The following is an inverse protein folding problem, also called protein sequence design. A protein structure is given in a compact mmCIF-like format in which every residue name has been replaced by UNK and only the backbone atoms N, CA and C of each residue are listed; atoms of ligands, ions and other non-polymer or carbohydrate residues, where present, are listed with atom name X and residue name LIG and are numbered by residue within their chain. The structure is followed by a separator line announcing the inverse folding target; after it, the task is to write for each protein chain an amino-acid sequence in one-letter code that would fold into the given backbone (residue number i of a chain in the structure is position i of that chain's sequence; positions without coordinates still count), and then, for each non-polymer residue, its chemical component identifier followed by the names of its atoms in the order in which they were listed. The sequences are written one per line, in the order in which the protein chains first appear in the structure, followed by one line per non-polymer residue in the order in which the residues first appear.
data_IF_022795085165
#
_entry.id   IF_022795085165
#
_cell.length_a   1.000
_cell.length_b   1.000
_cell.length_c   1.000
_cell.angle_alpha   90.00
_cell.angle_beta   90.00
_cell.angle_gamma   90.00
#
_symmetry.space_group_name_H-M   'P 1'
#
loop_
_entity.id
_entity.type
_entity.pdbx_description
1 polymer ?
#
# COMPACT_ATOMS: atom_id res chain seq x y z
N UNK A 1 -1.82 -7.10 -6.69
CA UNK A 1 -1.29 -8.21 -6.45
C UNK A 1 -0.35 -8.68 -6.94
N UNK A 2 0.02 -10.07 -6.97
CA UNK A 2 1.37 -10.53 -7.17
C UNK A 2 2.14 -9.70 -9.16
N UNK A 3 1.12 -9.66 -9.67
CA UNK A 3 1.93 -9.24 -11.55
C UNK A 3 0.65 -8.27 -11.28
N UNK A 4 0.87 -7.40 -10.17
CA UNK A 4 0.45 -5.76 -10.13
C UNK A 4 2.21 -4.95 -10.07
N UNK A 5 3.12 -5.61 -10.02
CA UNK A 5 4.37 -5.23 -9.75
C UNK A 5 5.21 -5.85 -10.68
N UNK A 6 6.51 -4.89 -11.34
CA UNK A 6 7.15 -5.92 -12.03
C UNK A 6 8.59 -6.49 -11.16
N UNK A 7 8.68 -6.77 -10.02
CA UNK A 7 9.00 -7.61 -9.05
C UNK A 7 8.96 -9.25 -8.97
N UNK A 8 10.14 -10.17 -9.35
CA UNK A 8 9.58 -11.32 -9.09
C UNK A 8 9.10 -11.90 -7.77
N UNK A 9 8.15 -12.50 -7.66
CA UNK A 9 7.72 -13.26 -6.36
C UNK A 9 8.40 -14.17 -6.01
N UNK A 10 8.21 -15.55 -6.84
CA UNK A 10 8.43 -16.54 -6.99
C UNK A 10 9.64 -16.91 -8.32
N UNK A 11 10.85 -17.54 -7.98
CA UNK A 11 11.70 -17.86 -8.76
C UNK A 11 11.64 -18.84 -9.76
N UNK A 12 10.42 -19.76 -9.57
CA UNK A 12 10.19 -21.01 -10.52
C UNK A 12 8.88 -20.36 -10.85
N UNK A 13 7.94 -19.29 -10.83
CA UNK A 13 6.54 -18.97 -11.33
C UNK A 13 7.18 -17.54 -12.44
N UNK A 14 7.13 -17.59 -13.68
CA UNK A 14 7.30 -16.50 -14.11
C UNK A 14 6.05 -15.13 -14.36
N UNK A 15 5.06 -15.81 -14.32
CA UNK A 15 3.61 -15.00 -13.72
C UNK A 15 3.69 -14.47 -12.42
N UNK A 16 4.71 -14.89 -11.46
CA UNK A 16 4.77 -13.99 -10.25
C UNK A 16 5.14 -12.59 -10.37
N UNK A 17 5.50 -12.21 -11.60
CA UNK A 17 5.53 -10.47 -11.71
C UNK A 17 4.77 -9.80 -13.01
N UNK A 18 4.31 -8.77 -12.86
CA UNK A 18 3.70 -8.34 -14.32
C UNK A 18 4.46 -8.46 -15.51
N UNK A 19 3.66 -8.75 -16.57
CA UNK A 19 4.18 -8.72 -17.91
C UNK A 19 4.16 -7.73 -18.54
N UNK A 20 3.72 -6.40 -18.06
CA UNK A 20 3.46 -5.48 -18.72
C UNK A 20 3.68 -3.98 -17.42
N UNK A 21 3.69 -4.02 -16.37
CA UNK A 21 3.62 -3.27 -14.80
C UNK A 21 5.26 -2.72 -15.07
N UNK A 22 5.00 -1.58 -14.44
CA UNK A 22 6.92 -1.18 -14.26
C UNK A 22 6.58 -0.59 -13.36
N UNK A 23 7.82 -1.25 -12.15
CA UNK A 23 7.65 -0.66 -10.75
C UNK A 23 9.13 -0.40 -10.16
N UNK A 24 10.03 -0.10 -11.22
CA UNK A 24 11.50 0.04 -10.98
C UNK A 24 12.05 0.18 -9.75
N UNK A 25 11.30 1.03 -8.81
CA UNK A 25 11.83 1.41 -7.17
C UNK A 25 11.58 0.60 -6.64
N UNK A 26 10.44 -0.29 -6.24
CA UNK A 26 10.28 -1.47 -5.82
C UNK A 26 11.27 -2.77 -6.01
N UNK A 27 11.47 -2.58 -7.59
CA UNK A 27 12.73 -3.58 -7.79
C UNK A 27 13.24 -3.02 -7.15
N UNK A 28 14.32 -2.02 -6.71
CA UNK A 28 15.46 -1.76 -6.29
C UNK A 28 15.35 -2.06 -4.48
N UNK A 29 13.99 -1.51 -4.31
CA UNK A 29 13.90 -1.92 -2.82
C UNK A 29 13.89 -3.80 -2.38
N UNK A 30 13.37 -4.35 -3.53
CA UNK A 30 13.30 -5.73 -3.23
C UNK A 30 14.97 -5.84 -3.45
N UNK A 31 15.49 -5.53 -4.06
CA UNK A 31 17.16 -6.40 -4.22
C UNK A 31 17.63 -6.50 -3.19
N UNK A 32 17.63 -4.51 -2.37
CA UNK A 32 18.00 -4.45 -1.16
C UNK A 32 17.45 -4.69 0.23
N UNK A 33 17.02 -5.76 0.20
CA UNK A 33 15.62 -6.50 1.38
C UNK A 33 15.06 -7.62 0.80
N UNK A 34 13.88 -7.82 2.07
CA UNK A 34 13.45 -9.35 1.62
C UNK A 34 12.12 -9.03 0.77
N UNK A 35 11.83 -10.05 0.12
CA UNK A 35 10.57 -10.68 -0.70
C UNK A 35 10.02 -11.76 0.36
N UNK A 36 8.62 -11.38 0.29
CA UNK A 36 8.04 -12.41 1.46
C UNK A 36 7.02 -13.04 0.10
N UNK A 37 7.15 -14.17 -0.18
CA UNK A 37 6.22 -14.97 -1.15
C UNK A 37 4.92 -15.53 -0.08
N UNK A 38 5.18 -15.42 0.74
CA UNK A 38 4.30 -15.84 1.92
C UNK A 38 3.23 -15.46 2.71
N UNK A 39 3.32 -14.04 2.46
CA UNK A 39 2.64 -13.06 3.04
C UNK A 39 1.23 -13.16 3.01
N UNK A 40 0.14 -12.79 4.08
CA UNK A 40 -1.15 -13.05 3.95
C UNK A 40 -1.51 -11.49 4.89
N UNK A 41 -2.32 -10.67 3.90
CA UNK A 41 -3.31 -9.90 4.62
C UNK A 41 -4.35 -10.75 5.84
N UNK A 42 -4.77 -9.85 6.52
CA UNK A 42 -5.69 -10.74 7.77
C UNK A 42 -7.17 -10.87 6.94
N UNK A 43 -7.41 -10.37 5.83
CA UNK A 43 -8.71 -10.07 5.41
C UNK A 43 -8.56 -9.62 3.88
N UNK A 44 -9.46 -10.55 2.87
CA UNK A 44 -9.40 -9.70 1.47
C UNK A 44 -10.09 -7.98 1.10
N UNK A 45 -10.23 -7.59 1.97
CA UNK A 45 -10.93 -6.43 1.91
C UNK A 45 -10.27 -5.36 3.16
N UNK A 46 -10.46 -3.72 2.82
CA UNK A 46 -9.42 -3.13 3.39
C UNK A 46 -9.72 -2.62 4.61
N UNK A 47 -10.85 -2.25 5.36
CA UNK A 47 -10.92 -2.16 6.79
C UNK A 47 -10.92 -3.22 7.66
N UNK A 48 -11.13 -4.52 7.75
CA UNK A 48 -10.74 -5.48 8.50
C UNK A 48 -9.02 -5.46 8.58
N UNK A 49 -8.28 -6.02 7.35
CA UNK A 49 -7.69 -5.92 7.38
C UNK A 49 -6.28 -4.88 7.84
N UNK A 50 -6.54 -3.51 7.65
CA UNK A 50 -5.97 -2.13 8.51
C UNK A 50 -6.19 -2.31 9.89
N UNK A 51 -7.58 -2.79 10.87
CA UNK A 51 -7.64 -2.62 12.12
C UNK A 51 -6.85 -4.27 12.44
N UNK A 52 -6.64 -4.75 11.71
CA UNK A 52 -5.59 -6.23 12.02
C UNK A 52 -3.94 -5.67 12.04
N UNK A 53 -3.73 -4.99 11.14
CA UNK A 53 -2.41 -3.84 10.86
C UNK A 53 -2.12 -3.77 12.10
N UNK A 54 -3.13 -2.27 12.66
CA UNK A 54 -2.57 -1.70 13.62
C UNK A 54 -2.95 -2.30 15.00
N UNK A 55 -3.79 -3.51 15.34
CA UNK A 55 -3.98 -4.21 16.58
C UNK A 55 -2.67 -5.24 16.47
N UNK A 56 -2.37 -5.68 15.45
CA UNK A 56 -2.01 -7.29 15.52
C UNK A 56 -2.94 -8.35 15.89
N UNK A 57 -4.38 -8.18 15.79
CA UNK A 57 -5.04 -8.90 15.87
C UNK A 57 -6.06 -9.32 14.70
N UNK A 58 -6.60 -10.71 14.75
CA UNK A 58 -7.31 -10.63 13.53
C UNK A 58 -8.50 -10.47 13.61
N UNK A 59 -8.99 -10.38 11.94
CA UNK A 59 -10.42 -9.90 12.23
C UNK A 59 -11.68 -10.48 12.76
N UNK A 60 -11.34 -12.09 12.69
CA UNK A 60 -12.51 -12.52 13.86
C UNK A 60 -12.26 -12.06 15.47
N UNK A 61 -11.08 -11.84 15.91
CA UNK A 61 -11.22 -11.30 17.09
C UNK A 61 -11.40 -9.98 17.27
N UNK A 62 -11.59 -9.29 16.10
CA UNK A 62 -12.70 -7.78 16.68
C UNK A 62 -13.76 -7.57 15.87
N UNK A 63 -14.60 -9.28 15.81
CA UNK A 63 -15.62 -9.28 15.00
C UNK A 63 -15.67 -8.56 13.86
N UNK A 64 -15.34 -8.15 13.14
CA UNK A 64 -15.32 -7.42 12.07
C UNK A 64 -14.85 -7.73 10.59
N UNK A 65 -15.27 -8.42 10.02
CA UNK A 65 -15.20 -9.25 9.01
C UNK A 65 -15.67 -8.99 7.48
N UNK A 66 -16.29 -7.54 7.28
CA UNK A 66 -16.19 -6.91 6.11
C UNK A 66 -16.20 -5.13 6.43
N UNK A 67 -15.91 -4.38 5.27
CA UNK A 67 -16.64 -3.04 5.50
C UNK A 67 -17.61 -3.10 5.69
N UNK A 68 -17.78 -1.35 6.49
CA UNK A 68 -19.09 -0.70 6.00
C UNK A 68 -19.86 -1.66 7.70
N UNK A 69 -19.13 -2.03 8.71
CA UNK A 69 -19.33 -2.60 9.65
C UNK A 69 -19.18 -1.54 10.47
N UNK A 70 -20.63 -1.31 11.52
CA UNK A 70 -19.97 -0.82 13.22
C UNK A 70 -19.04 -1.04 13.59
N UNK A 71 -18.45 0.01 14.55
CA UNK A 71 -16.68 -0.43 15.17
C UNK A 71 -16.93 0.18 16.00
N UNK A 72 -18.15 0.47 16.63
CA UNK A 72 -18.17 1.09 17.82
C UNK A 72 -17.85 -0.01 19.72
N UNK A 73 -17.75 -1.10 18.45
CA UNK A 73 -17.84 -1.91 20.14
C UNK A 73 -16.40 -2.63 19.79
N UNK A 74 -15.31 -2.07 19.22
CA UNK A 74 -14.00 -1.83 18.95
C UNK A 74 -13.61 -1.22 19.90
N UNK A 75 -13.14 -1.42 20.93
CA UNK A 75 -11.98 -0.68 21.94
C UNK A 75 -10.31 0.36 21.10
N UNK A 76 -11.16 1.36 20.93
CA UNK A 76 -9.91 1.85 19.41
C UNK A 76 -8.81 2.46 21.06
N UNK A 77 -9.15 2.55 21.94
CA UNK A 77 -8.29 2.99 23.19
C UNK A 77 -7.76 2.47 24.24
N UNK A 78 -8.00 1.18 24.62
CA UNK A 78 -7.70 0.49 25.11
C UNK A 78 -6.84 -1.10 24.52
N UNK A 79 -6.94 -0.80 23.10
CA UNK A 79 -6.12 -1.95 22.45
C UNK A 79 -4.83 -1.16 21.43
N UNK A 80 -3.70 -2.02 22.41
CA UNK A 80 -2.41 -1.69 21.68
C UNK A 80 -2.25 -1.44 20.43
N UNK A 81 -2.11 -0.46 19.90
CA UNK A 81 -1.69 -0.02 18.37
C UNK A 81 0.06 -0.07 18.22
N UNK A 82 0.22 -0.10 17.04
CA UNK A 82 2.11 0.14 16.23
C UNK A 82 2.40 0.84 17.05
N UNK A 83 1.99 2.64 16.92
CA UNK A 83 1.98 3.79 17.58
C UNK A 83 2.14 3.73 18.83
N UNK A 84 1.30 3.09 19.93
CA UNK A 84 1.02 3.26 21.28
C UNK A 84 2.37 2.02 21.67
N UNK A 85 2.49 0.85 21.04
CA UNK A 85 3.59 -0.29 21.72
C UNK A 85 4.87 0.54 21.33
N UNK A 86 5.34 1.17 20.20
CA UNK A 86 6.48 2.00 20.04
C UNK A 86 6.69 2.84 21.11
N UNK A 87 5.78 3.86 21.43
CA UNK A 87 5.73 5.07 22.61
C UNK A 87 6.14 4.04 24.15
N UNK A 88 5.62 2.88 23.84
CA UNK A 88 5.97 2.45 25.25
C UNK A 88 7.64 2.05 25.42
N UNK A 89 8.02 1.66 24.37
CA UNK A 89 9.32 1.52 24.14
C UNK A 89 10.51 2.45 24.69
N UNK A 90 10.20 3.81 23.80
CA UNK A 90 10.65 5.14 23.70
C UNK A 90 9.94 5.72 23.23
N UNK A 91 9.47 7.11 24.51
CA UNK A 91 8.15 7.47 24.69
C UNK A 91 8.81 8.73 23.56
N UNK A 92 10.04 9.32 22.96
CA UNK A 92 10.48 9.96 21.93
C UNK A 92 9.71 9.48 20.64
N UNK A 93 9.85 8.55 20.22
CA UNK A 93 8.92 8.24 18.74
C UNK A 93 7.79 9.31 18.33
N UNK A 94 7.80 9.83 17.46
CA UNK A 94 7.00 10.89 17.04
C UNK A 94 6.53 9.92 15.99
N UNK A 95 4.85 9.80 15.43
CA UNK A 95 4.05 9.04 14.85
C UNK A 95 3.29 9.46 14.17
N UNK A 96 3.02 8.95 12.38
CA UNK A 96 2.45 9.77 11.11
C UNK A 96 1.62 8.92 10.62
N UNK A 97 0.62 9.09 10.43
CA UNK A 97 -0.34 8.82 9.38
C UNK A 97 -0.78 9.05 7.81
N UNK A 98 -0.27 8.93 6.82
CA UNK A 98 -0.84 9.54 5.98
C UNK A 98 -1.92 8.78 4.97
N UNK A 99 -3.19 9.64 4.42
CA UNK A 99 -3.17 9.22 3.46
C UNK A 99 -4.91 8.58 3.93
N UNK A 100 -5.23 7.45 3.50
CA UNK A 100 -6.27 6.73 4.08
C UNK A 100 -6.30 5.78 4.89
N UNK A 101 -7.11 6.32 6.03
CA UNK A 101 -7.37 5.38 7.02
C UNK A 101 -8.59 4.32 7.24
N UNK A 102 -9.49 4.79 7.01
CA UNK A 102 -10.65 3.57 6.33
C UNK A 102 -11.32 3.45 7.67
N UNK A 103 -11.10 3.49 8.92
CA UNK A 103 -11.35 2.51 10.12
C UNK A 103 -12.39 3.58 10.97
N UNK A 104 -12.49 3.98 10.47
CA UNK A 104 -14.18 4.85 11.53
C UNK A 104 -13.20 6.09 12.16
N UNK A 105 -12.21 5.69 13.64
CA UNK A 105 -12.19 6.19 14.68
C UNK A 105 -11.03 7.18 14.16
N UNK A 106 -10.66 8.44 14.40
CA UNK A 106 -9.25 9.21 14.32
C UNK A 106 -8.48 8.71 14.68
N UNK A 107 -7.14 8.34 13.73
CA UNK A 107 -6.06 8.24 14.04
C UNK A 107 -5.36 8.54 15.55
N UNK A 108 -5.43 9.65 15.92
CA UNK A 108 -5.25 10.37 17.52
C UNK A 108 -5.44 9.33 18.39
N UNK A 109 -6.74 8.52 18.20
CA UNK A 109 -6.77 7.27 19.37
C UNK A 109 -6.09 6.08 19.48
N UNK A 110 -5.50 6.07 18.39
CA UNK A 110 -4.11 4.94 18.24
C UNK A 110 -3.18 5.22 18.34
N UNK A 111 -2.75 6.10 18.94
CA UNK A 111 -1.62 7.21 19.33
C UNK A 111 -0.59 7.90 18.66
N UNK A 112 -1.02 8.17 16.94
CA UNK A 112 -0.42 8.90 16.22
C UNK A 112 -0.60 10.56 16.79
N UNK A 113 0.77 10.92 16.49
CA UNK A 113 0.85 12.28 16.74
C UNK A 113 0.52 13.40 15.99
N UNK A 114 0.79 12.91 14.51
CA UNK A 114 -0.03 13.63 13.34
C UNK A 114 -0.67 12.47 12.33
N UNK A 115 -1.62 13.35 11.91
CA UNK A 115 -2.08 12.34 10.42
C UNK A 115 -3.36 13.87 9.51
N UNK A 116 -3.74 12.84 8.98
CA UNK A 116 -5.02 13.31 7.53
C UNK A 116 -6.12 13.29 8.62
N UNK A 117 -6.07 12.50 9.34
CA UNK A 117 -7.68 11.97 10.28
C UNK A 117 -8.55 11.07 9.45
N UNK A 118 -9.29 10.61 10.32
CA UNK A 118 -10.47 9.67 10.01
C UNK A 118 -10.96 9.66 7.92
N UNK A 119 -9.97 9.51 7.50
CA UNK A 119 -10.04 9.73 5.72
C UNK A 119 -10.67 8.14 5.46
N UNK A 120 -11.07 8.78 4.14
CA UNK A 120 -12.14 6.93 3.53
C UNK A 120 -11.70 7.32 2.35
N UNK A 121 -12.32 6.16 0.98
CA UNK A 121 -11.54 6.71 -0.03
C UNK A 121 -12.30 7.73 -1.01
N UNK A 122 -13.33 8.47 -0.62
CA UNK A 122 -13.38 9.57 -1.16
C UNK A 122 -12.61 10.78 -1.41
N UNK A 123 -11.67 10.73 -0.23
CA UNK A 123 -10.78 11.61 -0.01
C UNK A 123 -9.52 11.39 -0.97
N UNK A 124 -9.27 10.23 -1.57
CA UNK A 124 -8.42 10.02 -2.86
C UNK A 124 -9.73 9.76 -3.72
N UNK A 125 -10.00 10.83 -4.39
CA UNK A 125 -11.11 11.33 -5.35
C UNK A 125 -12.18 9.49 -5.67
N UNK A 126 -12.40 9.04 -5.08
CA UNK A 126 -13.55 7.65 -5.43
C UNK A 126 -14.73 8.24 -5.19
N UNK A 127 -15.84 7.59 -6.41
CA UNK A 127 -16.51 8.46 -6.69
C UNK A 127 -17.67 7.59 -6.09
N UNK A 128 -17.63 5.67 -7.01
CA UNK A 128 -17.98 4.69 -6.88
C UNK A 128 -19.13 4.43 -7.71
N UNK A 129 -19.07 5.26 -8.80
CA UNK A 129 -20.40 5.21 -10.19
C UNK A 129 -19.13 4.42 -11.05
N UNK A 130 -20.07 4.50 -12.37
CA UNK A 130 -18.71 3.42 -13.50
C UNK A 130 -18.19 4.43 -14.34
N UNK A 131 -17.87 5.84 -14.06
CA UNK A 131 -16.62 6.56 -14.26
C UNK A 131 -15.27 5.83 -13.49
N UNK A 132 -15.41 5.55 -12.23
CA UNK A 132 -14.60 5.38 -11.58
C UNK A 132 -13.19 4.56 -12.37
N UNK A 133 -13.72 3.89 -13.14
CA UNK A 133 -13.15 2.49 -13.93
C UNK A 133 -12.71 3.35 -15.62
N UNK A 134 -12.75 4.57 -15.82
CA UNK A 134 -12.40 5.58 -16.75
C UNK A 134 -10.60 6.12 -16.29
N UNK A 135 -10.01 5.90 -17.25
CA UNK A 135 -8.72 6.29 -16.96
C UNK A 135 -8.82 8.11 -17.33
N UNK A 136 -7.97 8.86 -15.93
CA UNK A 136 -8.42 10.28 -16.04
C UNK A 136 -6.79 10.68 -16.20
N UNK A 137 -6.25 11.73 -16.70
CA UNK A 137 -4.85 12.63 -16.24
C UNK A 137 -5.45 13.28 -15.49
N UNK A 138 -4.06 13.41 -14.10
CA UNK A 138 -4.18 14.42 -13.32
C UNK A 138 -2.90 14.82 -12.81
N UNK A 139 -2.37 16.24 -12.16
CA UNK A 139 -1.37 16.36 -12.03
C UNK A 139 -0.85 15.61 -10.74
N UNK A 140 -1.80 15.02 -9.81
CA UNK A 140 -1.32 14.63 -8.33
C UNK A 140 -2.59 13.12 -8.21
N UNK A 141 -2.20 12.08 -9.07
CA UNK A 141 -3.03 11.28 -8.94
C UNK A 141 -3.30 10.17 -7.76
N UNK A 142 -4.60 10.45 -7.29
CA UNK A 142 -5.11 9.42 -5.77
C UNK A 142 -3.85 9.82 -5.01
N UNK A 143 -3.53 11.40 -4.88
CA UNK A 143 -2.86 11.84 -3.98
C UNK A 143 -1.43 11.91 -3.62
N UNK A 144 -1.14 10.88 -4.58
CA UNK A 144 0.43 10.14 -4.65
C UNK A 144 1.32 10.88 -4.10
N UNK A 145 1.32 12.24 -4.82
CA UNK A 145 2.89 13.18 -4.89
C UNK A 145 2.55 14.01 -3.50
N UNK A 146 1.30 14.39 -3.28
CA UNK A 146 1.35 15.29 -1.82
C UNK A 146 1.52 14.24 -0.73
N UNK A 147 0.90 13.31 -0.56
CA UNK A 147 1.19 11.94 0.34
C UNK A 147 2.91 11.79 0.66
N UNK A 148 3.31 11.92 -0.36
CA UNK A 148 4.99 12.06 -0.72
C UNK A 148 5.52 12.92 -0.08
N UNK A 149 5.32 14.06 -0.67
CA UNK A 149 5.77 15.42 0.20
C UNK A 149 5.58 15.36 1.77
N UNK A 150 4.60 14.96 2.10
CA UNK A 150 3.70 14.84 3.64
C UNK A 150 5.01 14.44 4.34
N UNK A 151 5.02 13.18 4.12
CA UNK A 151 5.50 11.83 4.54
C UNK A 151 7.52 12.58 4.37
N UNK A 152 7.97 13.46 3.83
CA UNK A 152 9.41 13.88 3.37
C UNK A 152 9.10 14.78 4.39
N UNK A 153 8.46 15.54 4.50
CA UNK A 153 8.56 16.75 5.63
C UNK A 153 8.73 16.12 6.69
N UNK A 154 7.48 15.40 6.97
CA UNK A 154 7.53 14.70 8.73
C UNK A 154 8.92 13.75 9.23
N UNK A 155 9.67 12.93 8.01
CA UNK A 155 11.26 12.52 7.81
C UNK A 155 11.69 13.80 8.50
N UNK A 156 12.40 14.55 7.49
CA UNK A 156 13.25 15.55 7.90
C UNK A 156 12.83 16.23 8.94
N UNK A 157 11.80 16.85 9.20
CA UNK A 157 11.70 16.96 11.05
C UNK A 157 11.75 16.26 12.17
N UNK A 158 11.57 15.31 12.22
CA UNK A 158 11.95 13.73 12.91
C UNK A 158 13.17 14.01 13.03
N UNK A 159 14.00 13.69 11.80
CA UNK A 159 15.39 13.99 11.77
C UNK A 159 16.02 15.22 12.93
N UNK A 160 16.00 16.60 12.07
CA UNK A 160 16.29 17.88 13.08
C UNK A 160 15.87 17.71 14.20
N UNK A 161 14.81 17.27 14.51
CA UNK A 161 14.89 16.59 15.77
C UNK A 161 15.45 15.53 16.76
N UNK A 162 15.98 14.91 16.22
CA UNK A 162 17.07 13.67 16.44
C UNK A 162 16.06 12.93 17.42
N UNK A 163 14.52 12.63 16.77
CA UNK A 163 13.75 11.62 17.63
C UNK A 163 13.05 10.30 16.70
N UNK A 164 13.52 9.47 17.21
CA UNK A 164 13.05 7.66 16.59
C UNK A 164 11.70 8.24 15.53
N UNK A 165 11.51 7.94 14.49
CA UNK A 165 9.96 8.06 13.91
C UNK A 165 9.11 6.66 13.62
N UNK A 166 8.12 6.51 13.78
CA UNK A 166 7.47 5.62 13.03
C UNK A 166 6.28 6.50 11.76
N UNK A 167 6.06 6.14 10.68
CA UNK A 167 5.53 6.76 9.59
C UNK A 167 4.58 5.47 8.81
N UNK A 168 3.33 5.72 8.58
CA UNK A 168 2.91 4.98 7.32
C UNK A 168 1.83 5.84 6.39
N UNK A 169 2.22 5.40 5.53
CA UNK A 169 1.74 5.60 4.32
C UNK A 169 0.56 4.88 3.55
N UNK A 170 -0.65 5.18 3.83
CA UNK A 170 -1.62 4.23 3.18
C UNK A 170 -2.02 4.85 2.30
N UNK A 171 -1.41 4.85 0.73
CA UNK A 171 -1.96 5.14 -0.58
C UNK A 171 -3.11 4.69 -0.60
N UNK A 172 -3.70 6.02 -2.23
CA UNK A 172 -5.25 5.76 -2.14
C UNK A 172 -5.17 5.02 -3.21
N UNK A 173 -4.12 4.50 -4.07
CA UNK A 173 -3.71 4.04 -5.35
C UNK A 173 -3.49 2.54 -4.34
N UNK A 174 -3.29 1.53 -5.44
CA UNK A 174 -4.38 1.66 -6.78
C UNK A 174 -5.97 1.56 -6.56
N UNK A 175 -6.08 2.02 -5.73
CA UNK A 175 -7.82 1.72 -5.70
C UNK A 175 -8.25 2.85 -6.78
N UNK A 176 -9.27 2.33 -7.71
CA UNK A 176 -10.53 3.21 -8.27
C UNK A 176 -10.82 4.33 -8.02
N UNK A 177 -11.09 5.44 -7.92
CA UNK A 177 -10.72 6.06 -9.32
C UNK A 177 -9.95 5.88 -10.28
N UNK A 178 -9.22 5.29 -11.89
CA UNK A 178 -8.39 5.10 -12.55
C UNK A 178 -7.34 6.26 -12.74
N UNK A 179 -6.47 6.87 -12.03
CA UNK A 179 -5.71 8.01 -12.41
C UNK A 179 -4.30 7.82 -12.38
N UNK A 180 -3.85 9.16 -13.22
CA UNK A 180 -2.48 9.00 -13.63
C UNK A 180 -1.56 10.08 -14.02
N UNK A 181 -0.79 10.65 -14.35
CA UNK A 181 0.46 11.77 -14.98
C UNK A 181 0.04 11.47 -16.43
N UNK A 182 0.51 12.48 -17.47
CA UNK A 182 0.23 12.33 -18.59
C UNK A 182 1.65 11.47 -19.03
N UNK A 183 2.87 11.87 -18.23
CA UNK A 183 4.08 11.44 -18.44
C UNK A 183 3.90 9.67 -18.40
N UNK A 184 3.11 9.64 -17.42
CA UNK A 184 3.00 7.98 -16.79
C UNK A 184 2.22 7.05 -17.53
N UNK A 185 1.11 7.64 -18.43
CA UNK A 185 0.47 7.34 -19.39
C UNK A 185 0.60 6.95 -20.62
N UNK A 186 1.81 8.42 -21.21
CA UNK A 186 2.92 7.93 -22.26
C UNK A 186 3.11 6.98 -22.31
N UNK A 187 4.36 6.96 -21.50
CA UNK A 187 4.80 5.70 -21.06
C UNK A 187 4.36 4.44 -21.90
N UNK A 188 3.29 4.12 -21.28
CA UNK A 188 2.17 2.63 -21.52
C UNK A 188 1.39 2.83 -22.85
N UNK A 189 1.67 4.35 -23.66
CA UNK A 189 0.59 3.69 -24.95
C UNK A 189 0.70 2.88 -25.95
N UNK A 190 2.34 3.19 -25.97
CA UNK A 190 2.89 2.44 -27.29
C UNK A 190 3.41 0.98 -26.61
N UNK A 191 3.51 0.85 -25.47
CA UNK A 191 4.27 -0.27 -25.17
C UNK A 191 2.94 -1.75 -25.57
N UNK A 192 3.64 -2.66 -25.76
CA UNK A 192 2.67 -4.12 -26.30
C UNK A 192 2.14 -4.39 -24.78
N UNK A 193 1.09 -5.26 -25.03
CA UNK A 193 0.20 -5.50 -24.05
C UNK A 193 0.86 -6.53 -23.64
N UNK A 194 0.79 -7.01 -22.26
CA UNK A 194 1.15 -8.77 -21.63
C UNK A 194 -0.16 -9.50 -21.98
N UNK A 195 0.22 -10.37 -21.65
CA UNK A 195 -0.69 -11.52 -21.95
C UNK A 195 -1.77 -11.29 -20.86
N UNK A 196 -1.70 -11.13 -19.35
CA UNK A 196 -1.97 -10.93 -18.10
C UNK A 196 -2.68 -9.92 -18.19
N UNK A 197 -1.55 -8.93 -18.32
CA UNK A 197 -1.71 -7.28 -17.66
C UNK A 197 -2.25 -6.48 -18.96
N UNK A 198 -3.35 -5.90 -19.18
CA UNK A 198 -3.24 -5.11 -20.28
C UNK A 198 -4.07 -3.59 -20.02
N UNK A 199 -4.61 -3.45 -18.58
CA UNK A 199 -4.85 -2.21 -18.49
C UNK A 199 -4.09 -1.21 -18.47
N UNK A 200 -3.54 -0.21 -19.47
CA UNK A 200 -2.63 1.36 -19.40
C UNK A 200 -2.75 2.17 -18.08
N UNK A 201 -4.63 2.55 -17.91
CA UNK A 201 -4.38 2.88 -16.69
C UNK A 201 -4.26 2.48 -14.87
N UNK A 202 -4.16 1.54 -14.91
CA UNK A 202 -3.72 0.85 -13.94
C UNK A 202 -2.49 0.41 -13.58
N UNK A 203 -1.43 0.50 -14.86
CA UNK A 203 0.01 0.39 -15.32
C UNK A 203 0.70 1.74 -15.07
N UNK A 204 -0.47 2.99 -15.42
CA UNK A 204 0.56 4.38 -14.92
C UNK A 204 0.24 4.62 -13.76
N UNK A 205 -1.03 4.36 -13.20
CA UNK A 205 -1.48 4.83 -11.97
C UNK A 205 -0.01 3.99 -11.00
N UNK A 206 0.12 2.63 -10.70
CA UNK A 206 0.86 2.38 -10.41
C UNK A 206 2.64 2.33 -10.57
N UNK A 207 3.00 2.92 -11.96
CA UNK A 207 4.58 3.63 -12.28
C UNK A 207 4.03 4.98 -11.35
N UNK A 208 3.34 5.31 -10.97
CA UNK A 208 3.00 7.13 -10.22
C UNK A 208 3.54 6.68 -9.02
N UNK A 209 2.73 5.48 -8.23
CA UNK A 209 2.90 4.86 -7.31
C UNK A 209 4.03 4.63 -7.04
N UNK A 210 5.10 4.20 -7.57
CA UNK A 210 6.43 3.73 -7.64
C UNK A 210 7.47 4.49 -7.51
N UNK A 211 7.03 6.42 -8.35
CA UNK A 211 7.53 6.92 -8.61
C UNK A 211 7.51 7.61 -7.19
N UNK A 212 6.56 7.77 -6.35
CA UNK A 212 6.43 8.67 -5.07
C UNK A 212 6.93 7.69 -4.01
N UNK A 213 7.32 6.37 -4.37
CA UNK A 213 8.45 5.53 -3.92
C UNK A 213 9.82 5.86 -3.70
N UNK A 214 9.92 6.07 -5.21
CA UNK A 214 11.71 6.36 -5.01
C UNK A 214 11.86 8.02 -4.62
N UNK A 215 10.93 8.59 -4.93
CA UNK A 215 11.13 10.17 -3.73
C UNK A 215 11.60 10.23 -2.43
N UNK A 216 10.80 9.20 -2.16
CA UNK A 216 10.87 8.95 -0.26
C UNK A 216 12.12 7.73 -0.43
N UNK A 217 12.48 6.82 -0.94
CA UNK A 217 14.06 5.99 -1.25
C UNK A 217 14.69 7.20 -0.98
N UNK A 218 15.28 7.77 -2.08
CA UNK A 218 16.01 9.00 -1.98
C UNK A 218 15.97 10.01 -1.05
N UNK A 219 15.41 10.18 -0.73
CA UNK A 219 14.86 11.36 0.42
C UNK A 219 15.91 10.66 1.88
N UNK A 220 15.27 9.38 2.11
CA UNK A 220 15.82 8.67 3.14
C UNK A 220 17.68 8.58 3.05
N UNK A 221 18.03 8.79 1.76
CA UNK A 221 19.63 8.39 1.48
C UNK A 221 20.17 9.77 1.66
N UNK A 222 19.33 10.85 1.30
CA UNK A 222 19.78 11.91 1.18
C UNK A 222 20.12 12.76 2.46
N UNK A 223 19.11 12.35 3.47
CA UNK A 223 19.44 12.04 5.11
C UNK A 223 19.95 11.64 6.08
N UNK A 224 20.79 10.36 5.23
CA UNK A 224 21.65 9.58 5.81
C UNK A 224 21.23 8.57 6.82
N UNK A 225 19.85 8.12 6.73
CA UNK A 225 19.23 7.80 7.79
C UNK A 225 18.95 5.99 7.07
N UNK A 226 19.13 5.60 5.90
CA UNK A 226 18.91 4.69 5.29
C UNK A 226 19.17 3.16 6.04
N UNK A 227 20.70 3.22 6.66
CA UNK A 227 21.03 2.41 8.01
C UNK A 227 20.24 1.99 9.20
N UNK A 228 19.35 2.66 9.14
CA UNK A 228 18.68 2.86 10.28
C UNK A 228 16.92 3.48 9.96
N UNK A 229 16.88 2.77 9.28
CA UNK A 229 15.38 2.54 8.66
C UNK A 229 14.97 1.64 8.35
N UNK A 230 14.47 1.01 9.09
CA UNK A 230 13.09 -0.08 8.16
C UNK A 230 11.76 0.58 7.77
N UNK A 231 12.38 0.18 6.13
CA UNK A 231 10.94 0.49 5.29
C UNK A 231 10.40 -1.04 5.01
N UNK A 232 9.29 -0.56 4.44
CA UNK A 232 7.89 -1.78 4.79
C UNK A 232 7.08 -1.85 3.95
N UNK A 233 7.21 -2.07 2.71
CA UNK A 233 5.75 -1.94 1.83
C UNK A 233 5.08 -3.22 1.60
N UNK A 234 4.28 -3.19 1.61
CA UNK A 234 2.60 -3.85 1.52
C UNK A 234 1.65 -3.40 0.73
N UNK A 235 1.04 -4.70 0.59
CA UNK A 235 -0.25 -4.23 0.20
C UNK A 235 -1.83 -4.81 1.53
N UNK A 236 -3.07 -3.86 1.16
CA UNK A 236 -3.34 -4.26 2.84
C UNK A 236 -4.75 -5.33 2.45
N UNK A 237 -4.40 -5.20 0.86
CA UNK A 237 -5.25 -7.02 0.84
C UNK A 237 -5.00 -7.24 -0.99
N UNK A 238 -5.37 -7.94 -1.56
CA UNK A 238 -5.58 -8.23 -3.05
C UNK A 238 -6.12 -7.63 -3.56
N UNK A 239 -5.61 -7.33 -5.31
CA UNK A 239 -6.31 -6.61 -6.04
C UNK A 239 -7.67 -7.23 -6.66
N UNK A 240 -8.79 -6.04 -7.12
CA UNK A 240 -9.83 -6.54 -8.06
C UNK A 240 -9.80 -7.40 -8.85
N UNK A 241 -10.61 -8.78 -8.73
CA UNK A 241 -10.55 -10.04 -9.68
C UNK A 241 -10.45 -9.55 -11.30
N UNK A 242 -10.80 -8.69 -11.45
CA UNK A 242 -11.34 -7.64 -12.73
C UNK A 242 -12.10 -6.71 -12.92
N UNK A 243 -11.54 -6.27 -14.18
CA UNK A 243 -11.72 -4.47 -14.09
C UNK A 243 -13.13 -4.71 -15.11
N UNK A 244 -14.46 -3.72 -14.66
CA UNK A 244 -15.84 -3.88 -15.15
C UNK A 244 -15.43 -4.07 -17.46
N UNK A 245 -16.17 -5.02 -17.26
CA UNK A 245 -15.95 -5.31 -19.04
C UNK A 245 -15.07 -6.69 -19.32
N UNK A 246 -14.58 -7.16 -18.48
CA UNK A 246 -14.20 -8.21 -18.33
C UNK A 246 -14.53 -9.55 -17.73
N UNK A 247 -14.89 -10.55 -18.51
CA UNK A 247 -15.27 -11.48 -17.98
C UNK A 247 -15.13 -11.81 -16.41
N UNK A 248 -15.72 -11.98 -15.49
CA UNK A 248 -15.90 -12.63 -13.86
C UNK A 248 -14.68 -13.72 -13.98
N UNK A 249 -13.46 -13.34 -12.97
CA UNK A 249 -12.94 -14.82 -12.79
C UNK A 249 -11.88 -15.40 -13.88
N UNK A 250 -11.94 -15.14 -15.11
CA UNK A 250 -11.58 -15.57 -16.35
C UNK A 250 -9.95 -15.79 -16.58
N UNK A 251 -9.48 -13.69 -15.99
CA UNK A 251 -8.23 -13.92 -15.72
C UNK A 251 -8.17 -12.57 -14.69
N UNK A 252 -7.70 -13.28 -13.72
CA UNK A 252 -7.77 -12.19 -12.55
C UNK A 252 -6.26 -11.58 -12.79
N UNK A 253 -6.42 -10.01 -12.01
CA UNK A 253 -5.15 -9.39 -11.80
C UNK A 253 -4.22 -9.57 -10.85
N UNK A 254 -4.71 -10.69 -10.23
CA UNK A 254 -3.67 -11.27 -9.15
C UNK A 254 -2.62 -12.76 -9.86
N UNK A 255 -2.97 -12.83 -11.10
CA UNK A 255 -2.56 -13.96 -11.54
C UNK A 255 -0.68 -14.43 -10.79
N UNK A 256 -0.25 -15.36 -10.79
CA UNK A 256 -0.74 -16.71 -11.04
C UNK A 256 -1.80 -16.98 -9.67
N UNK A 257 -2.33 -16.26 -8.69
CA UNK A 257 -2.60 -16.74 -7.57
C UNK A 257 -4.36 -16.16 -8.29
N UNK A 258 -5.35 -16.89 -7.99
CA UNK A 258 -7.01 -17.25 -7.96
C UNK A 258 -7.68 -15.94 -7.57
N UNK A 259 -8.32 -15.89 -8.04
CA UNK A 259 -9.80 -14.63 -7.33
C UNK A 259 -9.03 -13.18 -7.55
N UNK A 260 -9.07 -12.49 -6.13
CA UNK A 260 -8.65 -11.14 -5.79
C UNK A 260 -9.61 -10.86 -4.63
N UNK A 261 -9.79 -9.41 -4.57
CA UNK A 261 -10.22 -8.67 -3.32
C UNK A 261 -12.03 -9.34 -3.50
N UNK A 262 -12.07 -9.30 -1.94
CA UNK A 262 -13.25 -9.92 -1.61
C UNK A 262 -13.54 -11.36 -1.50
N UNK A 263 -12.61 -11.93 -1.71
CA UNK A 263 -12.18 -13.87 -2.39
C UNK A 263 -11.05 -13.74 -0.76
N UNK A 264 -11.70 -14.92 -0.04
CA UNK A 264 -10.69 -15.81 0.42
C UNK A 264 -9.55 -16.60 0.08
N UNK A 265 -9.80 -16.49 -1.27
CA UNK A 265 -8.52 -17.02 -2.39
C UNK A 265 -7.16 -16.49 -1.87
N UNK A 266 -6.29 -17.01 -2.32
CA UNK A 266 -5.07 -16.89 -2.33
C UNK A 266 -4.57 -14.79 -3.25
N UNK A 267 -5.46 -15.16 -4.27
CA UNK A 267 -5.47 -13.76 -5.02
C UNK A 267 -6.08 -12.29 -3.95
N UNK A 268 -6.78 -12.83 -3.17
CA UNK A 268 -7.64 -11.80 -2.52
C UNK A 268 -6.66 -11.50 -1.39
N UNK A 269 -6.00 -12.20 -0.36
CA UNK A 269 -5.27 -12.10 0.84
C UNK A 269 -3.71 -12.47 0.78
N UNK A 270 -3.06 -13.06 -0.06
CA UNK A 270 -1.69 -13.44 -0.44
C UNK A 270 -1.00 -12.14 -1.10
N UNK A 271 -0.96 -11.16 -0.29
CA UNK A 271 -1.07 -10.22 -0.72
C UNK A 271 0.95 -9.98 -0.88
N UNK A 272 1.58 -8.84 -1.50
CA UNK A 272 2.55 -8.56 -1.60
C UNK A 272 3.06 -7.97 -0.20
N UNK A 273 4.29 -8.35 -0.18
CA UNK A 273 5.56 -7.58 0.53
C UNK A 273 6.93 -7.44 0.55
N UNK A 274 7.58 -6.58 1.08
CA UNK A 274 8.81 -6.22 0.68
C UNK A 274 9.38 -5.67 2.01
N UNK A 275 10.62 -5.94 2.54
CA UNK A 275 11.34 -5.02 3.60
C UNK A 275 12.47 -4.37 2.70
N UNK A 276 12.90 -3.45 3.49
CA UNK A 276 14.87 -2.93 3.28
C UNK A 276 14.95 -3.08 4.40
N UNK A 277 15.65 -3.65 4.77
CA UNK A 277 16.93 -3.97 5.55
C UNK A 277 18.25 -5.15 5.36
N UNK A 278 19.40 -4.86 5.00
CA UNK A 278 20.09 -5.84 4.96
C UNK A 278 19.93 -6.72 6.41
N UNK A 279 19.34 -7.72 6.38
CA UNK A 279 20.27 -8.25 7.60
C UNK A 279 21.58 -8.31 8.14
N UNK A 280 22.22 -8.19 8.76
CA UNK A 280 23.32 -8.17 9.05
C UNK A 280 23.38 -9.39 9.12
N UNK A 281 24.26 -10.29 8.43
CA UNK A 281 24.55 -11.86 8.31
C UNK A 281 25.33 -11.72 9.23
N UNK A 282 24.95 -12.18 10.61
CA UNK A 282 25.97 -12.26 11.77
C UNK A 282 26.51 -13.44 11.20
N UNK A 283 27.65 -13.65 11.58
CA UNK A 283 28.30 -14.30 10.66
C UNK A 283 28.39 -15.67 11.46
#
# INVERSE_FOLDING_TARGET
GWNGTSVKMMNNEPGSKSDYFETPNLELLSQRGMRFSDAYSSAPVCAPSRYSIQFGKTPARLSLIRVGMNTDHIDHEGFTSIPKALKTINSKYRTAHFGKWGMGSNPTVFGYDVSDGPTKNKDGNFDNDRSQWQHVIKKDPKNIFSLTDKAIEFIKSSKAEEKPFYLQISHYAVHSNVESKEKSSARFKDKPKGAQQKDLGFAAMTFDLDEGLGLLLNKIKELDIEENTYIIYMSDNGSVPNIPGAKKYEKSYNYPLSRGKWDAYEGGVRAVSYTHLRAHETG
#
